data_IF_044953685250
#
_entry.id   IF_044953685250
#
_cell.length_a   1.000
_cell.length_b   1.000
_cell.length_c   1.000
_cell.angle_alpha   90.00
_cell.angle_beta   90.00
_cell.angle_gamma   90.00
#
_symmetry.space_group_name_H-M   'P 1'
#
loop_
_entity.id
_entity.type
_entity.pdbx_description
1 polymer ?
#
# COMPACT_ATOMS: atom_id res chain seq x y z
N UNK A 1 1.75 -12.28 -22.14
CA UNK A 1 2.75 -12.30 -21.43
C UNK A 1 3.28 -13.45 -20.53
N UNK A 2 2.68 -14.35 -19.87
CA UNK A 2 2.90 -15.48 -19.24
C UNK A 2 3.27 -16.48 -20.07
N UNK A 3 2.42 -16.52 -21.40
CA UNK A 3 2.24 -17.86 -21.97
C UNK A 3 3.55 -17.73 -22.91
N UNK A 4 4.19 -16.49 -22.79
CA UNK A 4 5.58 -16.54 -23.43
C UNK A 4 6.83 -16.79 -22.74
N UNK A 5 6.66 -17.41 -21.30
CA UNK A 5 7.85 -17.68 -20.53
C UNK A 5 8.34 -19.06 -20.98
N UNK A 6 9.83 -19.14 -20.75
CA UNK A 6 10.27 -20.30 -20.87
C UNK A 6 9.61 -21.59 -19.77
N UNK A 7 9.55 -22.71 -20.40
CA UNK A 7 8.14 -23.77 -19.60
C UNK A 7 9.44 -24.07 -17.96
N UNK A 8 10.59 -24.23 -18.18
CA UNK A 8 11.26 -24.83 -16.87
C UNK A 8 12.00 -23.61 -15.64
N UNK A 9 12.30 -22.02 -16.79
CA UNK A 9 13.33 -21.24 -16.28
C UNK A 9 12.76 -20.14 -16.76
N UNK A 10 11.41 -19.69 -16.57
CA UNK A 10 10.42 -18.51 -16.66
C UNK A 10 10.64 -17.81 -15.49
N UNK A 11 11.13 -16.44 -16.24
CA UNK A 11 10.84 -15.98 -14.84
C UNK A 11 10.67 -14.12 -15.55
N UNK A 12 9.54 -13.31 -14.75
CA UNK A 12 8.73 -12.58 -15.33
C UNK A 12 8.74 -11.39 -14.00
N UNK A 13 8.57 -9.92 -14.86
CA UNK A 13 8.49 -8.82 -13.40
C UNK A 13 7.58 -8.04 -14.14
N UNK A 14 6.16 -7.82 -14.05
CA UNK A 14 5.13 -6.89 -14.51
C UNK A 14 4.83 -5.71 -13.23
N UNK A 15 4.80 -3.84 -13.62
CA UNK A 15 3.98 -3.19 -12.87
C UNK A 15 2.65 -3.25 -13.32
N UNK A 16 2.28 -3.22 -12.07
CA UNK A 16 0.29 -3.09 -12.60
C UNK A 16 -0.02 -2.37 -11.22
N UNK A 17 -1.13 -1.82 -11.68
CA UNK A 17 -2.20 -0.43 -10.77
C UNK A 17 -2.00 -1.73 -9.48
N UNK A 18 -2.44 -1.07 -7.98
CA UNK A 18 -3.10 -1.94 -7.15
C UNK A 18 -4.28 -2.72 -7.60
N UNK A 19 -5.02 -2.18 -8.41
CA UNK A 19 -6.77 -2.87 -8.64
C UNK A 19 -6.49 -4.30 -9.28
N UNK A 20 -5.63 -4.58 -9.88
CA UNK A 20 -5.24 -5.94 -10.26
C UNK A 20 -5.17 -6.50 -8.89
N UNK A 21 -4.45 -6.58 -8.12
CA UNK A 21 -4.65 -7.17 -6.87
C UNK A 21 -6.05 -7.90 -5.95
N UNK A 22 -6.89 -7.05 -6.55
CA UNK A 22 -8.42 -6.94 -5.76
C UNK A 22 -9.87 -7.07 -6.63
N UNK A 23 -9.46 -6.75 -7.68
CA UNK A 23 -10.93 -6.43 -8.55
C UNK A 23 -11.48 -7.83 -8.66
N UNK A 24 -12.68 -8.14 -8.43
CA UNK A 24 -13.77 -9.32 -9.26
C UNK A 24 -13.72 -9.62 -10.14
N UNK A 25 -15.04 -10.38 -10.28
CA UNK A 25 -15.34 -10.89 -11.64
C UNK A 25 -14.40 -11.76 -12.43
N UNK A 26 -13.94 -11.36 -13.38
CA UNK A 26 -13.25 -11.68 -15.02
C UNK A 26 -11.41 -11.88 -14.43
N UNK A 27 -11.01 -10.79 -13.61
CA UNK A 27 -10.00 -10.19 -12.91
C UNK A 27 -9.88 -11.70 -11.84
N UNK A 28 -10.77 -11.38 -10.89
CA UNK A 28 -10.59 -12.91 -9.46
C UNK A 28 -10.47 -14.04 -10.49
N UNK A 29 -11.36 -14.85 -11.23
CA UNK A 29 -10.83 -15.82 -11.69
C UNK A 29 -9.14 -16.15 -12.53
N UNK A 30 -8.81 -15.22 -12.99
CA UNK A 30 -7.54 -15.27 -13.81
C UNK A 30 -6.42 -15.00 -12.55
N UNK A 31 -6.31 -14.10 -11.40
CA UNK A 31 -5.82 -14.13 -10.33
C UNK A 31 -5.55 -15.77 -9.60
N UNK A 32 -6.45 -16.48 -9.49
CA UNK A 32 -7.40 -17.67 -8.87
C UNK A 32 -6.39 -18.76 -9.68
N UNK A 33 -6.47 -18.93 -10.90
CA UNK A 33 -5.61 -19.56 -11.87
C UNK A 33 -4.42 -19.61 -11.74
N UNK A 34 -3.74 -18.33 -11.55
CA UNK A 34 -1.88 -17.61 -11.53
C UNK A 34 -1.66 -18.28 -10.08
N UNK A 35 -2.88 -18.38 -9.32
CA UNK A 35 -1.95 -19.10 -7.56
C UNK A 35 -1.96 -20.65 -7.94
N UNK A 36 -2.96 -21.20 -8.61
CA UNK A 36 -3.67 -22.41 -8.88
C UNK A 36 -2.53 -23.25 -9.48
N UNK A 37 -1.85 -22.56 -10.94
CA UNK A 37 -0.60 -22.66 -11.34
C UNK A 37 1.02 -22.66 -10.73
N UNK A 38 0.75 -22.32 -9.81
CA UNK A 38 1.57 -21.90 -8.91
C UNK A 38 2.41 -21.35 -9.43
N UNK A 39 2.38 -20.19 -10.08
CA UNK A 39 2.98 -19.24 -10.94
C UNK A 39 3.51 -17.85 -10.12
N UNK A 40 2.55 -17.17 -9.06
CA UNK A 40 3.06 -15.93 -8.85
C UNK A 40 3.93 -16.44 -7.78
N UNK A 41 4.81 -15.25 -7.54
CA UNK A 41 6.00 -15.70 -7.02
C UNK A 41 6.14 -14.71 -5.69
N UNK A 42 5.18 -13.18 -6.19
CA UNK A 42 6.44 -12.11 -5.17
C UNK A 42 4.94 -11.27 -5.87
N UNK A 43 4.74 -10.72 -4.40
CA UNK A 43 4.04 -9.23 -4.50
C UNK A 43 4.32 -8.69 -3.93
N UNK A 44 5.05 -6.91 -4.72
CA UNK A 44 6.16 -6.12 -4.00
C UNK A 44 4.12 -4.78 -3.93
N UNK A 45 4.37 -4.36 -2.87
CA UNK A 45 3.70 -2.85 -3.29
C UNK A 45 4.59 -1.99 -2.98
N UNK A 46 4.26 -0.67 -3.83
CA UNK A 46 5.51 0.22 -4.30
C UNK A 46 4.93 1.68 -3.50
N UNK A 47 5.19 2.63 -3.77
CA UNK A 47 5.38 4.29 -2.91
C UNK A 47 3.84 4.56 -4.08
N UNK A 48 3.60 5.28 -3.59
CA UNK A 48 2.30 6.86 -4.38
C UNK A 48 3.41 7.25 -4.71
N UNK A 49 3.15 8.09 -5.70
CA UNK A 49 3.59 8.94 -6.93
C UNK A 49 4.87 8.29 -7.73
N UNK A 50 5.09 7.53 -7.48
CA UNK A 50 7.05 6.62 -8.20
C UNK A 50 6.41 6.73 -9.33
N UNK A 51 5.96 7.08 -10.18
CA UNK A 51 5.38 7.35 -11.54
C UNK A 51 5.14 8.66 -12.36
N UNK A 52 5.43 9.17 -12.81
CA UNK A 52 5.33 10.61 -13.40
C UNK A 52 3.92 10.53 -14.14
N UNK A 53 3.30 12.00 -13.54
CA UNK A 53 2.02 11.48 -14.41
C UNK A 53 0.63 11.07 -13.85
N UNK A 54 1.13 10.42 -12.28
CA UNK A 54 -0.22 9.65 -11.52
C UNK A 54 0.42 9.47 -9.98
N UNK A 55 0.03 9.69 -9.28
CA UNK A 55 -0.39 9.73 -7.94
C UNK A 55 -0.69 8.13 -7.23
N UNK A 56 -1.07 6.70 -8.08
CA UNK A 56 -2.22 6.14 -7.71
C UNK A 56 -0.93 5.04 -7.61
N UNK A 57 -0.74 4.16 -6.59
CA UNK A 57 0.07 3.47 -6.24
C UNK A 57 -0.10 2.31 -7.14
N UNK A 58 1.08 1.65 -7.42
CA UNK A 58 1.47 0.61 -8.11
C UNK A 58 2.13 -0.85 -7.34
N UNK A 59 2.02 -1.76 -7.93
CA UNK A 59 3.01 -3.06 -7.13
C UNK A 59 3.66 -3.70 -8.35
N UNK A 60 4.25 -4.38 -7.53
CA UNK A 60 5.43 -5.52 -9.05
C UNK A 60 4.49 -7.05 -8.51
N UNK A 61 4.30 -7.43 -9.64
CA UNK A 61 4.14 -8.81 -9.21
C UNK A 61 5.31 -9.81 -9.90
N UNK A 62 5.54 -10.66 -9.48
CA UNK A 62 6.81 -11.37 -9.93
C UNK A 62 6.40 -12.96 -10.24
N UNK A 63 6.33 -13.11 -11.54
CA UNK A 63 6.02 -14.89 -12.13
C UNK A 63 7.34 -15.54 -11.96
N UNK A 64 7.24 -17.07 -11.84
CA UNK A 64 8.37 -18.27 -11.31
C UNK A 64 8.10 -19.33 -12.47
N UNK A 65 8.01 -19.68 -13.55
CA UNK A 65 7.89 -21.31 -13.49
C UNK A 65 8.66 -22.16 -12.84
N UNK A 66 7.84 -23.32 -11.91
CA UNK A 66 8.89 -24.07 -11.39
C UNK A 66 9.74 -23.63 -10.06
N UNK A 67 8.31 -22.81 -9.38
CA UNK A 67 9.34 -22.41 -7.65
C UNK A 67 9.36 -23.51 -6.93
N UNK A 68 10.24 -23.29 -6.06
CA UNK A 68 10.65 -23.64 -4.71
C UNK A 68 9.77 -24.61 -3.86
N UNK A 69 8.89 -23.13 -3.99
CA UNK A 69 6.97 -23.76 -2.78
C UNK A 69 6.31 -23.05 -3.70
N UNK A 70 4.88 -22.68 -2.89
CA UNK A 70 3.75 -22.73 -3.63
C UNK A 70 3.44 -21.36 -2.47
N UNK A 71 4.10 -21.15 -1.96
CA UNK A 71 3.88 -19.71 -1.09
C UNK A 71 4.10 -18.59 -2.38
N UNK A 72 3.35 -17.35 -1.86
CA UNK A 72 3.81 -16.06 -2.34
C UNK A 72 3.86 -15.44 -1.42
N UNK A 73 5.34 -14.63 -1.60
CA UNK A 73 5.63 -13.50 -0.65
C UNK A 73 5.49 -11.96 -0.93
N UNK A 74 4.21 -11.37 -0.35
CA UNK A 74 4.03 -9.77 -0.10
C UNK A 74 4.87 -9.56 0.47
N UNK A 75 5.33 -8.19 0.11
CA UNK A 75 6.02 -6.80 0.59
C UNK A 75 5.39 -5.69 0.49
N UNK A 76 5.53 -5.02 1.16
CA UNK A 76 4.93 -3.52 1.70
C UNK A 76 6.46 -2.77 1.77
N UNK A 77 6.47 -2.31 0.60
CA UNK A 77 7.47 -0.62 0.35
C UNK A 77 7.08 0.14 0.11
N UNK A 78 5.24 0.24 0.46
CA UNK A 78 4.72 1.36 0.23
C UNK A 78 5.52 2.77 1.22
N UNK A 79 5.75 2.68 1.85
CA UNK A 79 6.18 3.71 3.57
C UNK A 79 7.34 3.85 3.54
N UNK A 80 8.72 3.13 2.67
CA UNK A 80 10.09 3.29 2.23
C UNK A 80 10.49 4.03 0.49
N UNK A 81 10.60 5.33 1.19
CA UNK A 81 11.04 6.14 -0.16
C UNK A 81 11.83 7.29 0.35
N UNK A 82 11.82 8.49 -0.49
CA UNK A 82 12.21 9.60 -0.40
C UNK A 82 11.16 10.77 -0.96
N UNK A 83 10.50 11.38 -0.20
CA UNK A 83 9.20 11.99 -0.40
C UNK A 83 10.00 13.24 -1.50
N UNK A 84 9.29 13.15 -2.60
CA UNK A 84 9.86 14.32 -3.66
C UNK A 84 8.55 15.25 -3.85
N UNK A 85 8.54 16.42 -4.64
CA UNK A 85 7.72 17.70 -4.69
C UNK A 85 6.65 16.88 -5.48
N UNK A 86 6.75 16.45 -6.83
CA UNK A 86 5.75 15.57 -7.49
C UNK A 86 6.11 14.13 -7.69
N UNK A 87 6.89 13.40 -7.71
CA UNK A 87 7.52 12.29 -7.94
C UNK A 87 8.13 11.79 -6.54
N UNK A 88 7.45 10.34 -5.88
CA UNK A 88 8.76 9.85 -4.74
C UNK A 88 9.82 8.68 -5.49
N UNK A 89 10.60 9.53 -4.83
CA UNK A 89 12.02 8.23 -5.16
C UNK A 89 12.00 6.99 -4.35
N UNK A 90 12.39 5.98 -5.25
CA UNK A 90 13.17 4.57 -4.28
C UNK A 90 14.66 4.83 -4.34
N UNK A 91 15.18 5.31 -2.90
CA UNK A 91 16.81 5.15 -3.10
C UNK A 91 17.27 3.69 -3.24
N UNK A 92 18.41 3.60 -3.09
CA UNK A 92 19.38 2.73 -3.72
C UNK A 92 19.22 1.96 -2.25
N UNK A 93 19.19 2.39 -0.45
CA UNK A 93 19.00 1.52 0.35
C UNK A 93 17.23 1.03 0.32
N UNK A 94 16.45 2.02 -0.46
CA UNK A 94 15.22 0.92 -0.06
C UNK A 94 14.88 0.06 -1.34
N UNK A 95 15.52 0.19 -2.55
CA UNK A 95 15.63 -0.91 -3.26
C UNK A 95 16.47 -2.45 -2.79
N UNK A 96 17.47 -1.75 -1.99
CA UNK A 96 18.10 -3.00 -1.45
C UNK A 96 17.59 -3.88 -0.29
N UNK A 97 17.15 -3.36 0.47
CA UNK A 97 16.07 -3.58 1.24
C UNK A 97 15.01 -4.65 0.79
N UNK A 98 14.34 -4.33 -0.44
CA UNK A 98 13.28 -5.02 -0.82
C UNK A 98 14.00 -6.34 -1.26
N UNK A 99 15.50 -6.41 -2.63
CA UNK A 99 15.99 -7.33 -2.82
C UNK A 99 16.41 -8.39 -1.70
N UNK A 100 16.74 -8.06 -0.71
CA UNK A 100 17.48 -8.44 0.42
C UNK A 100 16.04 -9.44 1.20
N UNK A 101 15.12 -8.99 0.93
CA UNK A 101 14.12 -9.57 1.60
C UNK A 101 13.01 -10.36 0.57
N UNK A 102 13.30 -10.37 -0.63
CA UNK A 102 13.12 -11.45 -1.55
C UNK A 102 14.10 -12.35 -1.79
N UNK A 103 15.15 -12.08 -1.47
CA UNK A 103 16.12 -12.58 -1.49
C UNK A 103 16.04 -14.03 -0.19
N UNK A 104 16.04 -13.36 1.02
CA UNK A 104 15.72 -14.46 2.24
C UNK A 104 14.43 -15.42 2.25
N UNK A 105 13.58 -14.31 1.52
CA UNK A 105 11.72 -14.88 1.57
C UNK A 105 11.69 -15.52 2.89
N UNK A 106 11.62 -14.34 3.55
CA UNK A 106 10.89 -14.91 5.05
C UNK A 106 10.01 -13.55 5.48
N UNK A 107 9.18 -14.00 6.78
CA UNK A 107 8.81 -13.02 7.28
C UNK A 107 9.37 -11.46 8.08
N UNK A 108 9.35 -10.51 7.93
CA UNK A 108 9.63 -9.09 8.54
C UNK A 108 8.43 -8.57 8.69
N UNK A 109 8.36 -8.50 9.71
CA UNK A 109 6.98 -7.65 10.75
C UNK A 109 7.18 -6.06 10.01
N UNK A 110 5.93 -5.55 10.32
CA UNK A 110 5.20 -4.73 9.16
C UNK A 110 5.67 -4.58 7.97
N UNK A 111 6.68 -5.86 7.19
CA UNK A 111 7.06 -5.19 6.30
C UNK A 111 7.17 -6.41 4.81
N UNK A 112 6.84 -7.46 5.42
CA UNK A 112 7.11 -8.89 4.29
C UNK A 112 6.12 -10.37 5.35
N UNK A 113 5.34 -10.80 4.06
CA UNK A 113 4.78 -11.81 4.52
C UNK A 113 4.64 -12.98 3.83
N UNK A 114 5.26 -14.48 4.14
CA UNK A 114 5.06 -15.27 3.44
C UNK A 114 3.45 -16.35 3.02
N UNK A 115 2.95 -15.79 2.61
CA UNK A 115 1.76 -16.14 2.36
C UNK A 115 1.55 -17.85 1.50
N UNK A 116 0.52 -18.77 2.26
CA UNK A 116 0.65 -19.95 1.99
C UNK A 116 -0.71 -19.95 0.84
N UNK A 117 -0.66 -20.81 -0.37
CA UNK A 117 -1.81 -21.15 -1.07
C UNK A 117 -3.57 -21.04 -0.59
N UNK A 118 -3.34 -21.90 0.82
CA UNK A 118 -4.52 -21.65 1.37
C UNK A 118 -5.08 -20.69 2.25
N UNK A 119 -4.13 -19.61 3.21
CA UNK A 119 -4.14 -18.16 3.14
C UNK A 119 -5.06 -17.87 2.34
N UNK A 120 -4.29 -17.55 0.74
CA UNK A 120 -4.64 -16.79 0.10
C UNK A 120 -6.33 -16.79 -0.54
N UNK A 121 -6.69 -18.80 -0.74
CA UNK A 121 -7.51 -18.94 -1.14
C UNK A 121 -8.71 -18.58 0.34
N UNK A 122 -8.63 -18.74 1.25
CA UNK A 122 -9.58 -18.11 2.49
C UNK A 122 -9.36 -16.41 2.27
N UNK A 123 -9.02 -15.92 1.81
CA UNK A 123 -8.99 -14.18 1.40
C UNK A 123 -9.62 -14.45 -0.35
N UNK A 124 -9.96 -15.39 -0.96
CA UNK A 124 -10.90 -15.32 -2.22
C UNK A 124 -9.84 -14.73 -2.88
N UNK A 125 -9.10 -14.89 -3.09
CA UNK A 125 -7.65 -14.57 -4.12
C UNK A 125 -7.57 -13.38 -4.13
N UNK A 126 -7.89 -12.24 -2.90
CA UNK A 126 -7.57 -11.32 -2.97
C UNK A 126 -6.58 -11.29 -2.38
N UNK A 127 -5.15 -10.57 -3.35
CA UNK A 127 -4.04 -10.28 -3.23
C UNK A 127 -3.38 -9.11 -2.87
N UNK A 128 -4.42 -8.10 -1.89
CA UNK A 128 -4.39 -6.54 -1.42
C UNK A 128 -3.33 -7.00 -0.38
N UNK A 129 -2.26 -5.89 -0.59
CA UNK A 129 -1.23 -6.36 0.56
C UNK A 129 -1.16 -6.20 2.17
N UNK A 130 -2.43 -5.08 2.53
CA UNK A 130 -2.65 -5.23 4.03
C UNK A 130 -3.59 -6.21 4.45
N UNK A 131 -4.29 -7.10 3.24
CA UNK A 131 -4.60 -8.28 4.14
C UNK A 131 -3.51 -9.74 4.54
N UNK A 132 -2.42 -9.40 4.49
CA UNK A 132 -1.22 -10.69 4.46
C UNK A 132 0.25 -9.25 5.17
N UNK A 133 0.10 -8.22 5.14
CA UNK A 133 1.53 -7.23 6.11
C UNK A 133 0.11 -6.67 6.93
N UNK A 134 0.77 -6.52 8.05
CA UNK A 134 -0.34 -5.74 8.87
C UNK A 134 0.73 -4.89 9.14
N UNK A 135 0.29 -3.70 8.71
CA UNK A 135 1.09 -2.41 9.35
C UNK A 135 0.13 -1.56 9.70
N UNK A 136 -0.64 -1.91 10.83
CA UNK A 136 -1.63 -1.21 11.57
C UNK A 136 0.07 -0.60 12.70
N UNK A 137 -0.15 0.75 12.90
CA UNK A 137 0.39 0.95 13.74
C UNK A 137 -0.70 1.18 15.22
N UNK A 138 -0.26 1.20 16.39
CA UNK A 138 -1.52 1.55 17.14
C UNK A 138 -1.33 2.97 17.75
N UNK A 139 -1.82 3.65 17.23
CA UNK A 139 -1.88 4.94 17.81
C UNK A 139 -1.62 5.27 18.88
N UNK A 140 -0.78 6.31 19.04
CA UNK A 140 -0.61 6.55 20.61
C UNK A 140 -1.98 7.31 21.36
N UNK A 141 -2.27 6.65 22.61
CA UNK A 141 -3.30 6.88 23.20
C UNK A 141 -3.63 8.48 23.54
N UNK A 142 -4.82 8.84 22.53
CA UNK A 142 -4.78 10.27 22.44
C UNK A 142 -5.42 10.71 24.24
N UNK A 143 -4.30 11.52 24.75
CA UNK A 143 -4.94 12.32 25.91
C UNK A 143 -6.04 12.96 25.88
N UNK A 144 -7.64 12.89 25.97
CA UNK A 144 -9.01 12.92 25.93
C UNK A 144 -8.99 14.28 26.54
N UNK A 145 -8.33 14.61 27.84
CA UNK A 145 -8.09 15.92 28.22
C UNK A 145 -7.19 16.67 27.88
N UNK A 146 -6.49 16.51 27.29
CA UNK A 146 -5.59 17.42 26.53
C UNK A 146 -6.34 18.11 25.41
N UNK A 147 -7.31 16.89 24.69
CA UNK A 147 -7.89 17.45 23.30
C UNK A 147 -9.41 17.94 24.14
N UNK A 148 -9.49 17.58 24.94
CA UNK A 148 -11.10 18.71 25.65
C UNK A 148 -10.75 19.96 26.14
N UNK A 149 -9.73 20.43 26.32
CA UNK A 149 -9.16 21.46 26.47
C UNK A 149 -9.01 22.21 25.64
N UNK A 150 -8.38 21.83 24.48
CA UNK A 150 -8.02 22.49 23.58
C UNK A 150 -9.23 22.84 22.49
N UNK A 151 -10.12 22.07 22.36
CA UNK A 151 -11.77 22.08 21.70
C UNK A 151 -12.18 23.42 22.30
N UNK A 152 -12.00 23.52 23.98
CA UNK A 152 -12.72 24.63 24.51
C UNK A 152 -12.33 25.71 24.31
N UNK A 153 -10.80 26.16 24.41
CA UNK A 153 -10.02 26.74 24.11
C UNK A 153 -10.37 27.40 22.40
N UNK A 154 -10.45 26.94 21.42
CA UNK A 154 -10.89 26.90 19.90
C UNK A 154 -11.76 27.33 20.15
N UNK A 155 -13.04 26.95 20.52
CA UNK A 155 -14.16 27.56 20.57
C UNK A 155 -14.09 28.64 21.30
N UNK A 156 -13.68 29.36 22.08
CA UNK A 156 -13.61 30.98 22.76
C UNK A 156 -12.92 31.44 21.87
N UNK A 157 -11.97 31.03 21.26
CA UNK A 157 -11.50 32.01 19.90
C UNK A 157 -12.45 31.90 18.91
N UNK A 158 -13.57 31.17 18.17
CA UNK A 158 -14.18 31.17 17.22
C UNK A 158 -15.34 32.44 17.86
N UNK A 159 -15.67 32.33 19.02
CA UNK A 159 -16.27 33.11 19.46
C UNK A 159 -15.73 34.76 19.56
N UNK A 160 -14.81 34.83 19.88
CA UNK A 160 -14.01 36.71 19.76
C UNK A 160 -14.06 36.86 17.91
N UNK A 161 -13.49 35.66 17.25
CA UNK A 161 -13.27 35.93 15.77
C UNK A 161 -14.70 36.24 15.39
N UNK A 162 -15.83 35.85 15.76
CA UNK A 162 -17.12 36.14 15.59
C UNK A 162 -17.92 37.27 15.80
N UNK A 163 -17.40 37.71 16.67
CA UNK A 163 -17.88 39.17 17.03
C UNK A 163 -16.68 39.98 16.33
N UNK A 164 -15.86 39.54 16.13
CA UNK A 164 -14.99 40.88 15.46
C UNK A 164 -15.52 40.72 13.93
N UNK A 165 -15.55 39.87 13.43
CA UNK A 165 -16.47 39.49 12.01
C UNK A 165 -17.60 40.31 11.87
N UNK A 166 -18.65 39.96 12.42
CA UNK A 166 -20.05 41.06 12.99
C UNK A 166 -19.49 42.66 12.97
N UNK A 167 -18.44 43.18 13.78
CA UNK A 167 -18.09 43.96 13.88
C UNK A 167 -17.77 44.89 12.27
N UNK A 168 -16.53 43.98 11.04
CA UNK A 168 -16.25 44.48 9.86
C UNK A 168 -17.27 44.16 9.31
N UNK A 169 -18.38 43.52 9.32
CA UNK A 169 -19.34 43.53 8.36
C UNK A 169 -20.30 44.52 8.75
N UNK A 170 -20.56 45.25 9.82
CA UNK A 170 -21.36 46.55 10.29
C UNK A 170 -20.53 47.37 9.70
N UNK A 171 -19.12 47.56 9.45
CA UNK A 171 -18.20 48.67 9.28
C UNK A 171 -18.83 48.71 7.66
N UNK A 172 -18.69 48.13 6.77
CA UNK A 172 -18.96 47.49 5.75
C UNK A 172 -19.95 47.56 4.83
N UNK A 173 -20.83 47.63 5.68
CA UNK A 173 -22.74 48.07 5.47
C UNK A 173 -23.10 46.90 5.08
N UNK A 174 -23.03 45.71 5.42
CA UNK A 174 -23.57 44.42 4.83
C UNK A 174 -24.25 43.74 6.17
N UNK A 175 -24.94 44.79 7.15
CA UNK A 175 -25.97 44.27 8.13
C UNK A 175 -27.05 45.94 7.74
#
# INVERSE_FOLDING_TARGET
>A
MIATMRPRTGRMAVVVPHGVLFRGAAEGRIRQKLIDENLLDVVIGLPEKLFYGTGIPAAVLVFRTRKKDKNVLFIDASRHYQDGKNQNLLRESDLQRILDTVQARQNVDKYAYLASPAEIAGNDYNLNIPRYVDTFEEEAEIDLMAVRREREQLKSELAKLEVQMAAYLKELGYE
#
